data_IF_696158876202
#
_entry.id   IF_696158876202
#
_cell.length_a   1.000
_cell.length_b   1.000
_cell.length_c   1.000
_cell.angle_alpha   90.00
_cell.angle_beta   90.00
_cell.angle_gamma   90.00
#
_symmetry.space_group_name_H-M   'P 1'
#
loop_
_entity.id
_entity.type
_entity.pdbx_description
1 polymer ?
#
# COMPACT_ATOMS: atom_id res chain seq x y z
N UNK A 1 16.32 -27.02 -3.18
CA UNK A 1 16.18 -25.62 -4.71
C UNK A 1 15.23 -26.54 -6.00
N UNK A 2 14.48 -25.90 -6.70
CA UNK A 2 14.08 -25.72 -7.54
C UNK A 2 14.35 -25.60 -8.81
N UNK A 3 15.31 -26.23 -9.84
CA UNK A 3 15.54 -25.61 -10.95
C UNK A 3 15.05 -25.60 -12.23
N UNK A 4 14.03 -26.10 -11.98
CA UNK A 4 12.87 -26.01 -13.16
C UNK A 4 12.28 -24.74 -13.17
N UNK A 5 12.10 -24.16 -12.11
CA UNK A 5 11.62 -22.62 -11.50
C UNK A 5 12.57 -21.75 -11.90
N UNK A 6 13.90 -22.05 -11.75
CA UNK A 6 15.12 -21.18 -11.38
C UNK A 6 15.23 -19.88 -12.16
N UNK A 7 14.55 -20.30 -13.68
CA UNK A 7 15.10 -18.98 -14.48
C UNK A 7 13.69 -17.82 -14.44
N UNK A 8 12.68 -18.58 -14.11
CA UNK A 8 11.43 -17.81 -14.10
C UNK A 8 11.11 -16.98 -12.80
N UNK A 9 11.62 -17.71 -11.90
CA UNK A 9 12.15 -16.83 -10.29
C UNK A 9 12.89 -15.50 -10.41
N UNK A 10 14.16 -16.35 -11.26
CA UNK A 10 15.08 -15.34 -11.64
C UNK A 10 14.27 -13.87 -12.39
N UNK A 11 13.87 -14.12 -13.42
CA UNK A 11 12.92 -13.04 -13.96
C UNK A 11 12.21 -12.07 -13.25
N UNK A 12 11.25 -12.68 -12.26
CA UNK A 12 10.47 -12.13 -11.53
C UNK A 12 11.55 -11.38 -10.74
N UNK A 13 12.17 -11.76 -10.13
CA UNK A 13 13.49 -11.05 -9.03
C UNK A 13 13.74 -9.68 -10.08
N UNK A 14 14.29 -9.67 -10.77
CA UNK A 14 15.54 -9.13 -11.99
C UNK A 14 14.18 -7.73 -11.98
N UNK A 15 12.77 -7.70 -12.29
CA UNK A 15 11.87 -7.01 -12.51
C UNK A 15 11.15 -6.78 -11.00
N UNK A 16 11.59 -6.95 -10.14
CA UNK A 16 10.75 -6.04 -8.88
C UNK A 16 11.75 -5.02 -8.45
N UNK A 17 10.76 -3.60 -8.45
CA UNK A 17 11.32 -2.40 -7.90
C UNK A 17 10.87 -2.40 -6.49
N UNK A 18 11.37 -1.88 -5.45
CA UNK A 18 11.12 -1.72 -4.68
C UNK A 18 10.82 -0.12 -4.61
N UNK A 19 10.01 0.29 -4.54
CA UNK A 19 9.62 2.02 -4.18
C UNK A 19 10.04 2.60 -2.72
N UNK A 20 10.12 1.43 -1.40
CA UNK A 20 10.44 1.75 -0.32
C UNK A 20 11.84 2.38 -0.49
N UNK A 21 12.92 1.86 -1.10
CA UNK A 21 13.81 2.37 -1.35
C UNK A 21 14.25 3.60 -1.24
N UNK A 22 13.61 4.08 -1.97
CA UNK A 22 14.30 5.75 -2.67
C UNK A 22 13.03 6.56 -1.22
N UNK A 23 12.25 6.15 -0.25
CA UNK A 23 11.99 7.30 1.05
C UNK A 23 13.00 6.52 1.81
N UNK A 24 13.15 5.34 2.01
CA UNK A 24 14.03 4.84 2.85
C UNK A 24 15.06 5.88 3.37
N UNK A 25 16.13 5.75 2.14
CA UNK A 25 17.38 6.75 1.45
C UNK A 25 17.82 7.89 1.48
N UNK A 26 16.00 8.85 1.76
CA UNK A 26 15.63 9.85 1.50
C UNK A 26 16.47 10.60 0.09
N UNK A 27 16.33 9.85 -0.62
CA UNK A 27 16.67 10.17 -2.50
C UNK A 27 15.23 11.11 -2.56
N UNK A 28 14.10 11.10 -1.91
CA UNK A 28 12.78 11.63 -2.06
C UNK A 28 12.18 11.75 -0.74
N UNK A 29 11.79 13.07 -0.43
CA UNK A 29 11.21 12.99 0.92
C UNK A 29 10.67 14.31 1.11
N UNK A 30 9.51 14.88 1.75
CA UNK A 30 8.82 15.54 1.98
C UNK A 30 8.66 16.10 4.08
N UNK A 31 9.01 16.82 4.25
CA UNK A 31 8.55 17.21 5.93
C UNK A 31 7.12 16.24 6.73
N UNK A 32 6.48 16.51 5.67
CA UNK A 32 4.54 15.90 5.90
C UNK A 32 4.98 14.29 6.42
N UNK A 33 6.15 13.92 5.17
CA UNK A 33 6.13 12.07 5.98
C UNK A 33 6.74 12.20 7.33
N UNK A 34 6.83 12.85 8.31
CA UNK A 34 7.21 12.33 9.62
C UNK A 34 8.26 12.08 9.98
N UNK A 35 9.08 11.01 9.25
CA UNK A 35 10.27 10.52 9.21
C UNK A 35 9.90 9.19 9.31
N UNK A 36 8.73 9.22 8.14
CA UNK A 36 8.45 7.70 7.84
C UNK A 36 8.44 7.53 6.50
N UNK A 37 8.24 6.11 6.32
CA UNK A 37 8.78 5.53 4.87
C UNK A 37 7.67 4.81 4.53
N UNK A 38 6.73 4.50 5.00
CA UNK A 38 5.39 3.38 5.16
C UNK A 38 4.89 4.05 3.72
N UNK A 39 3.96 3.32 3.07
CA UNK A 39 2.99 3.89 1.76
C UNK A 39 2.17 4.63 2.42
N UNK A 40 1.74 4.37 3.96
CA UNK A 40 0.34 4.92 4.36
C UNK A 40 0.96 6.45 4.90
N UNK A 41 1.92 6.45 5.22
CA UNK A 41 2.18 8.30 5.49
C UNK A 41 2.72 8.86 3.95
N UNK A 42 3.40 8.46 3.36
CA UNK A 42 4.17 8.59 1.99
C UNK A 42 3.33 9.19 1.11
N UNK A 43 2.07 8.29 1.02
CA UNK A 43 1.22 8.99 -0.42
C UNK A 43 0.22 10.23 0.16
N UNK A 44 -0.35 10.44 1.37
CA UNK A 44 -1.22 11.50 1.49
C UNK A 44 0.06 12.08 1.90
N UNK A 45 1.52 12.49 1.90
CA UNK A 45 2.49 13.66 2.02
C UNK A 45 2.74 14.38 0.67
N UNK A 46 2.75 13.33 -0.14
CA UNK A 46 2.65 13.60 -1.47
C UNK A 46 1.65 13.91 -2.64
N UNK A 47 0.59 13.73 -2.13
CA UNK A 47 -1.09 14.05 -2.47
C UNK A 47 -1.76 14.74 -1.57
N UNK A 48 -1.47 15.94 -0.50
CA UNK A 48 -2.17 16.36 0.62
C UNK A 48 -3.60 16.60 0.34
N UNK A 49 -3.86 16.99 -1.12
CA UNK A 49 -5.44 18.04 -1.37
C UNK A 49 -5.89 16.51 -2.03
N UNK A 50 -5.69 15.33 -1.81
CA UNK A 50 -6.23 14.45 -2.59
C UNK A 50 -7.02 13.01 -1.56
N UNK A 51 -8.21 13.69 -0.53
CA UNK A 51 -8.70 12.83 0.39
C UNK A 51 -8.78 11.28 0.08
N UNK A 52 -8.96 11.11 -1.23
CA UNK A 52 -9.49 10.11 -1.27
C UNK A 52 -7.99 8.66 -1.62
N UNK A 53 -6.84 9.59 -1.41
CA UNK A 53 -5.59 8.80 -1.12
C UNK A 53 -4.71 8.81 0.41
N UNK A 54 -6.16 9.26 1.28
CA UNK A 54 -5.83 8.99 2.49
C UNK A 54 -5.92 7.89 3.09
N UNK A 55 -5.59 7.03 3.75
CA UNK A 55 -5.76 5.84 4.48
C UNK A 55 -6.95 5.93 5.95
N UNK A 56 -6.26 7.56 6.22
CA UNK A 56 -7.68 7.58 7.31
C UNK A 56 -8.81 7.94 6.81
N UNK A 57 -9.48 7.91 5.47
CA UNK A 57 -10.45 8.16 4.90
C UNK A 57 -11.21 6.97 4.81
N UNK A 58 -10.47 5.53 4.73
CA UNK A 58 -11.30 4.57 4.83
C UNK A 58 -12.07 4.15 5.78
N UNK A 59 -12.86 3.58 5.55
CA UNK A 59 -14.30 2.80 6.77
C UNK A 59 -13.99 2.12 7.73
N UNK A 60 -13.09 1.11 7.24
CA UNK A 60 -13.18 0.08 8.21
C UNK A 60 -11.85 -0.60 8.65
N UNK A 61 -9.94 -0.36 7.56
CA UNK A 61 -9.01 -0.98 8.02
C UNK A 61 -8.38 0.36 7.50
N UNK A 62 -7.54 1.07 8.13
CA UNK A 62 -6.35 2.31 7.67
C UNK A 62 -5.02 2.03 7.92
N UNK A 63 -4.98 0.52 8.36
CA UNK A 63 -3.59 0.08 8.85
C UNK A 63 -3.15 -1.42 8.96
N UNK A 64 -1.75 -1.84 9.01
CA UNK A 64 -1.91 -3.58 8.75
C UNK A 64 -2.38 -4.57 9.96
N UNK A 65 -1.96 -4.08 11.18
CA UNK A 65 -2.46 -4.42 12.26
C UNK A 65 -4.20 -4.38 12.33
N UNK A 66 -4.92 -3.71 11.99
CA UNK A 66 -6.32 -3.11 11.98
C UNK A 66 -6.99 -4.41 10.88
N UNK A 67 -5.94 -4.72 9.78
CA UNK A 67 -6.67 -5.35 8.44
C UNK A 67 -6.34 -6.64 8.57
N UNK A 68 -5.24 -7.24 9.38
CA UNK A 68 -4.95 -8.25 10.26
C UNK A 68 -5.90 -8.79 11.11
N UNK A 69 -6.34 -7.78 12.29
CA UNK A 69 -7.28 -7.82 13.15
C UNK A 69 -9.11 -8.49 12.88
N UNK A 70 -8.88 -7.32 11.45
CA UNK A 70 -10.13 -7.32 10.76
C UNK A 70 -10.77 -8.62 10.24
N UNK A 71 -9.53 -9.49 9.47
CA UNK A 71 -9.65 -10.45 8.86
C UNK A 71 -9.65 -11.59 9.55
N UNK A 72 -8.98 -11.70 10.78
CA UNK A 72 -9.09 -12.78 11.92
C UNK A 72 -10.88 -13.02 12.42
N UNK A 73 -11.34 -11.81 12.81
CA UNK A 73 -12.48 -11.37 13.35
C UNK A 73 -14.27 -11.84 12.37
N UNK A 74 -13.68 -12.13 10.73
CA UNK A 74 -14.86 -12.40 9.99
C UNK A 74 -15.11 -14.02 10.70
N UNK A 75 -14.30 -14.79 11.46
CA UNK A 75 -14.82 -16.23 11.48
C UNK A 75 -15.97 -15.61 13.15
N UNK A 76 -17.37 -16.00 13.11
CA UNK A 76 -18.15 -16.08 13.51
C UNK A 76 -18.93 -14.65 13.48
N UNK A 77 -18.82 -14.18 12.49
CA UNK A 77 -19.69 -12.72 12.21
C UNK A 77 -21.30 -13.46 11.75
N UNK A 78 -22.03 -12.56 11.15
CA UNK A 78 -23.30 -12.64 10.98
C UNK A 78 -22.78 -12.43 9.03
N UNK A 79 -23.82 -12.87 8.28
CA UNK A 79 -23.54 -12.19 6.36
C UNK A 79 -23.47 -10.79 7.00
N UNK A 80 -23.90 -9.80 6.88
CA UNK A 80 -23.99 -8.45 7.39
C UNK A 80 -22.42 -7.90 7.54
N UNK A 81 -22.27 -8.26 8.43
CA UNK A 81 -21.08 -7.67 9.19
C UNK A 81 -19.65 -8.56 8.57
N UNK A 82 -20.03 -9.70 8.22
CA UNK A 82 -19.03 -10.26 7.27
C UNK A 82 -18.63 -9.31 5.86
N UNK A 83 -20.12 -9.39 5.29
CA UNK A 83 -19.91 -8.22 4.38
C UNK A 83 -19.49 -6.97 4.26
N UNK A 84 -19.59 -6.56 5.32
CA UNK A 84 -19.67 -5.51 5.05
C UNK A 84 -17.69 -5.12 5.90
N UNK A 85 -17.27 -5.99 6.39
CA UNK A 85 -15.72 -6.31 6.47
C UNK A 85 -15.07 -6.62 5.78
N UNK A 86 -15.24 -7.29 4.97
CA UNK A 86 -14.84 -7.94 3.53
C UNK A 86 -14.59 -6.41 2.57
N UNK A 87 -15.84 -6.13 2.29
CA UNK A 87 -15.63 -4.78 1.46
C UNK A 87 -14.40 -3.58 2.19
N UNK A 88 -14.87 -3.84 3.14
CA UNK A 88 -13.41 -2.56 4.10
C UNK A 88 -12.16 -2.71 3.56
N UNK A 89 -11.90 -4.31 3.95
CA UNK A 89 -10.20 -5.03 3.53
C UNK A 89 -10.03 -4.72 2.29
N UNK A 90 -11.03 -4.81 1.20
CA UNK A 90 -11.08 -4.92 -0.09
C UNK A 90 -10.74 -3.43 -0.92
N UNK A 91 -11.51 -2.01 -0.10
CA UNK A 91 -11.30 -0.83 -0.44
C UNK A 91 -9.87 -0.44 0.15
N UNK A 92 -9.44 -1.07 1.24
CA UNK A 92 -7.93 -0.86 1.67
C UNK A 92 -6.72 -1.64 0.81
N UNK A 93 -7.39 -2.60 0.61
CA UNK A 93 -6.09 -3.58 -1.00
C UNK A 93 -5.89 -3.25 -2.07
N UNK A 94 -7.44 -2.26 -2.65
CA UNK A 94 -7.37 -1.09 -3.89
C UNK A 94 -6.84 -0.24 -3.56
N UNK A 95 -6.34 0.61 -2.38
CA UNK A 95 -5.94 1.44 -2.30
C UNK A 95 -4.05 1.52 -1.85
N UNK A 96 -4.11 0.14 -1.72
CA UNK A 96 -2.29 0.00 -1.42
C UNK A 96 -2.18 -0.06 -2.85
N UNK A 97 -2.78 -0.59 -3.78
CA UNK A 97 -2.14 -0.90 -5.03
C UNK A 97 -2.52 0.39 -5.90
N UNK A 98 -3.47 0.83 -5.70
CA UNK A 98 -3.03 2.40 -6.33
C UNK A 98 -2.37 3.50 -5.97
N UNK A 99 -1.58 3.29 -4.56
CA UNK A 99 -0.45 4.21 -4.02
C UNK A 99 0.66 4.05 -4.96
N UNK A 100 0.80 2.73 -5.62
CA UNK A 100 2.01 2.25 -5.82
C UNK A 100 2.07 3.14 -7.39
N UNK A 101 0.55 2.78 -8.25
CA UNK A 101 0.45 3.83 -9.28
C UNK A 101 0.25 4.91 -9.17
N UNK A 102 0.29 6.32 -8.02
CA UNK A 102 -0.04 7.60 -7.85
C UNK A 102 1.83 7.31 -7.50
N UNK A 103 2.47 6.96 -6.87
CA UNK A 103 3.76 7.24 -6.57
C UNK A 103 4.32 6.87 -7.83
N UNK A 104 4.43 6.42 -8.53
CA UNK A 104 5.01 6.02 -9.76
C UNK A 104 4.39 7.36 -10.38
N UNK A 105 3.48 7.59 -11.08
CA UNK A 105 3.29 9.20 -11.42
C UNK A 105 3.80 10.65 -11.13
N UNK A 106 3.90 10.66 -9.75
CA UNK A 106 4.89 11.22 -9.01
C UNK A 106 6.08 11.19 -9.47
N UNK A 107 6.78 10.31 -9.65
CA UNK A 107 7.95 10.05 -9.88
C UNK A 107 8.40 10.10 -11.33
N UNK A 108 7.55 9.62 -12.28
CA UNK A 108 7.58 10.27 -13.68
C UNK A 108 7.92 12.08 -13.53
N UNK A 109 6.81 12.25 -13.53
CA UNK A 109 7.03 14.14 -13.26
C UNK A 109 8.25 14.86 -12.56
N UNK A 110 8.99 14.43 -11.67
CA UNK A 110 9.74 14.71 -11.14
C UNK A 110 11.47 14.48 -11.59
N UNK A 111 11.57 13.49 -12.35
CA UNK A 111 12.35 12.90 -13.66
C UNK A 111 12.76 13.39 -14.72
N UNK A 112 11.46 13.70 -15.18
CA UNK A 112 11.34 14.56 -16.34
C UNK A 112 11.50 16.08 -16.18
#
# INVERSE_FOLDING_TARGET
>A
MYPDLKDELQRINDNMVDFMEIFRDRNYYTKQMCGSYSIKYVLPALYPDDPELDYANLEVVHKGDEASNAFIQLKGKDKSEEEKIRRGLLEYCRLDTYALVRIYEKFRKVCE
#
